data_IF_507907520416
#
_entry.id   IF_507907520416
#
_cell.length_a   1.000
_cell.length_b   1.000
_cell.length_c   1.000
_cell.angle_alpha   90.00
_cell.angle_beta   90.00
_cell.angle_gamma   90.00
#
_symmetry.space_group_name_H-M   'P 1'
#
loop_
_entity.id
_entity.type
_entity.pdbx_description
1 polymer ?
#
# COMPACT_ATOMS: atom_id res chain seq x y z
N UNK A 1 -17.26 5.09 -22.99
CA UNK A 1 -16.68 5.74 -21.99
C UNK A 1 -17.80 4.62 -21.05
N UNK A 2 -16.47 4.06 -19.94
CA UNK A 2 -17.21 2.47 -19.25
C UNK A 2 -17.84 3.06 -18.05
N UNK A 3 -19.23 3.20 -17.74
CA UNK A 3 -19.74 2.83 -16.48
C UNK A 3 -19.49 1.88 -15.39
N UNK A 4 -18.64 2.74 -14.03
CA UNK A 4 -17.98 1.99 -13.23
C UNK A 4 -19.27 1.47 -12.81
N UNK A 5 -19.77 -0.26 -12.28
CA UNK A 5 -20.85 -0.99 -11.84
C UNK A 5 -20.95 -0.63 -10.70
N UNK A 6 -19.86 -0.06 -9.46
CA UNK A 6 -19.70 0.04 -8.01
C UNK A 6 -19.73 1.77 -8.01
N UNK A 7 -20.75 2.43 -7.59
CA UNK A 7 -20.89 3.54 -6.92
C UNK A 7 -20.03 4.03 -6.18
N UNK A 8 -19.69 3.22 -5.07
CA UNK A 8 -18.88 3.71 -3.93
C UNK A 8 -17.69 3.70 -4.94
N UNK A 9 -16.82 2.83 -6.01
CA UNK A 9 -15.39 2.97 -6.39
C UNK A 9 -15.25 4.25 -7.14
N UNK A 10 -16.62 4.25 -7.68
CA UNK A 10 -16.86 5.94 -8.37
C UNK A 10 -16.81 7.50 -7.89
N UNK A 11 -17.23 7.08 -6.54
CA UNK A 11 -17.08 8.42 -5.57
C UNK A 11 -15.74 8.33 -4.92
N UNK A 12 -14.72 7.07 -4.58
CA UNK A 12 -13.63 7.27 -4.31
C UNK A 12 -12.30 8.11 -5.71
N UNK A 13 -12.79 7.49 -6.57
CA UNK A 13 -12.53 7.71 -8.08
C UNK A 13 -12.12 9.37 -7.95
N UNK A 14 -13.61 9.87 -8.18
CA UNK A 14 -13.83 11.55 -7.90
C UNK A 14 -13.00 12.42 -6.87
N UNK A 15 -13.10 11.49 -5.75
CA UNK A 15 -11.94 12.24 -4.68
C UNK A 15 -10.70 12.02 -4.86
N UNK A 16 -10.53 11.00 -5.46
CA UNK A 16 -8.79 11.00 -5.89
C UNK A 16 -8.80 12.10 -7.00
N UNK A 17 -9.11 11.72 -8.11
CA UNK A 17 -9.09 12.93 -8.78
C UNK A 17 -9.11 14.41 -8.96
N UNK A 18 -9.92 14.91 -7.99
CA UNK A 18 -10.00 16.42 -7.46
C UNK A 18 -8.86 16.61 -6.36
N UNK A 19 -8.88 15.82 -5.80
CA UNK A 19 -7.06 15.79 -4.64
C UNK A 19 -6.17 16.13 -5.38
N UNK A 20 -5.71 14.83 -6.84
CA UNK A 20 -5.04 15.12 -7.62
C UNK A 20 -4.64 16.38 -8.31
N UNK A 21 -5.86 17.19 -8.65
CA UNK A 21 -5.94 18.37 -9.21
C UNK A 21 -5.83 19.56 -8.66
N UNK A 22 -5.96 19.25 -7.41
CA UNK A 22 -5.70 20.35 -6.67
C UNK A 22 -4.19 20.81 -5.72
N UNK A 23 -3.67 19.11 -6.29
CA UNK A 23 -2.20 18.90 -5.91
C UNK A 23 -1.16 19.21 -6.87
N UNK A 24 -2.03 19.72 -8.22
CA UNK A 24 -1.13 19.66 -9.56
C UNK A 24 0.19 18.41 -9.51
N UNK A 25 -1.02 17.09 -9.65
CA UNK A 25 -0.43 15.81 -9.95
C UNK A 25 -1.49 15.53 -11.19
N UNK A 26 -0.68 15.24 -11.70
CA UNK A 26 -1.40 14.49 -13.07
C UNK A 26 -1.35 13.27 -13.25
N UNK A 27 -2.47 12.89 -13.22
CA UNK A 27 -2.95 11.58 -13.71
C UNK A 27 -3.19 11.13 -15.10
N UNK A 28 -2.65 9.75 -15.07
CA UNK A 28 -2.98 8.75 -16.87
C UNK A 28 -2.87 7.72 -16.60
N UNK A 29 -3.92 7.20 -16.94
CA UNK A 29 -4.66 5.57 -17.03
C UNK A 29 -4.21 4.79 -18.54
N UNK A 30 -3.72 3.88 -18.83
CA UNK A 30 -3.48 3.23 -19.84
C UNK A 30 -3.72 1.96 -19.43
N UNK A 31 -4.69 1.31 -20.33
CA UNK A 31 -4.87 -0.18 -20.47
C UNK A 31 -4.02 -0.60 -21.38
N UNK A 32 -3.25 -1.69 -20.71
CA UNK A 32 -2.43 -2.37 -21.13
C UNK A 32 -3.31 -4.05 -21.22
N UNK A 33 -3.36 -4.47 -22.44
CA UNK A 33 -3.91 -5.68 -23.09
C UNK A 33 -3.17 -6.97 -22.36
N UNK A 34 -4.01 -8.04 -21.90
CA UNK A 34 -3.18 -8.95 -21.51
C UNK A 34 -2.45 -9.68 -21.76
N UNK A 35 -2.41 -9.98 -23.18
CA UNK A 35 -1.38 -10.26 -24.07
C UNK A 35 0.03 -10.25 -23.56
N UNK A 36 -0.14 -8.62 -23.34
CA UNK A 36 1.35 -7.68 -23.31
C UNK A 36 1.46 -7.78 -21.87
N UNK A 37 0.58 -7.94 -20.49
CA UNK A 37 1.06 -7.85 -19.42
C UNK A 37 1.72 -9.56 -18.71
N UNK A 38 1.12 -10.49 -19.71
CA UNK A 38 2.06 -11.58 -19.53
C UNK A 38 3.07 -12.41 -17.92
N UNK A 39 4.43 -10.86 -18.69
CA UNK A 39 5.41 -11.02 -17.77
C UNK A 39 5.05 -10.48 -16.14
N UNK A 40 4.44 -9.68 -16.06
CA UNK A 40 3.97 -9.51 -14.99
C UNK A 40 2.84 -9.56 -13.98
N UNK A 41 1.57 -10.26 -14.62
CA UNK A 41 0.84 -11.12 -14.77
C UNK A 41 1.89 -13.25 -13.93
N UNK A 42 2.83 -13.45 -14.70
CA UNK A 42 3.66 -14.60 -13.77
C UNK A 42 3.83 -14.26 -12.92
N UNK A 43 4.50 -12.61 -12.47
CA UNK A 43 5.51 -12.17 -11.41
C UNK A 43 4.42 -12.06 -10.56
N UNK A 44 3.27 -11.43 -10.88
CA UNK A 44 2.39 -11.33 -8.84
C UNK A 44 1.77 -12.65 -9.24
N UNK A 45 1.78 -13.83 -9.77
CA UNK A 45 1.35 -15.09 -9.29
C UNK A 45 2.53 -15.75 -8.77
N UNK A 46 3.81 -15.56 -8.69
CA UNK A 46 5.10 -16.11 -8.62
C UNK A 46 5.16 -16.02 -7.11
N UNK A 47 4.74 -16.57 -5.96
CA UNK A 47 5.25 -16.06 -4.49
C UNK A 47 6.71 -16.17 -4.35
N UNK A 48 7.04 -14.99 -4.73
CA UNK A 48 8.96 -14.80 -4.94
C UNK A 48 9.21 -14.61 -3.65
N UNK A 49 9.93 -16.01 -3.09
CA UNK A 49 10.91 -15.85 -1.58
C UNK A 49 11.87 -14.69 -1.36
N UNK A 50 11.44 -13.01 -2.13
CA UNK A 50 12.56 -12.40 -2.01
C UNK A 50 11.99 -12.12 -0.66
N UNK A 51 13.32 -11.41 0.07
CA UNK A 51 13.53 -10.49 1.36
C UNK A 51 12.00 -9.36 1.21
N UNK A 52 11.47 -9.58 1.92
CA UNK A 52 10.55 -8.41 2.13
C UNK A 52 11.44 -6.99 1.83
N UNK A 53 10.98 -5.78 1.50
CA UNK A 53 11.55 -4.64 1.09
C UNK A 53 11.64 -3.89 2.55
N UNK A 54 13.19 -3.50 3.06
CA UNK A 54 12.71 -2.39 3.63
C UNK A 54 13.30 -1.15 3.37
N UNK A 55 13.11 -0.28 3.80
CA UNK A 55 13.10 1.31 3.32
C UNK A 55 14.70 0.86 4.00
N UNK A 56 15.76 2.13 3.78
CA UNK A 56 16.66 2.27 4.52
C UNK A 56 16.29 3.65 5.62
N UNK A 57 17.52 3.14 6.98
CA UNK A 57 16.84 3.57 7.97
C UNK A 57 16.64 5.40 8.21
N UNK A 58 17.79 5.50 7.40
CA UNK A 58 18.54 7.29 6.70
C UNK A 58 17.01 7.91 6.35
N UNK A 59 16.66 7.51 5.48
CA UNK A 59 15.24 7.56 4.61
C UNK A 59 13.99 7.71 5.78
N UNK A 60 13.80 6.45 6.34
CA UNK A 60 12.91 6.24 7.47
C UNK A 60 12.71 7.25 8.53
N UNK A 61 13.93 7.98 9.34
CA UNK A 61 14.00 8.57 9.74
C UNK A 61 13.88 10.14 9.56
N UNK A 62 14.20 10.36 8.33
CA UNK A 62 13.90 11.27 7.19
C UNK A 62 12.40 11.99 7.41
N UNK A 63 11.38 10.47 6.64
CA UNK A 63 10.09 10.62 6.75
C UNK A 63 9.36 10.91 8.19
N UNK A 64 9.97 10.04 9.81
CA UNK A 64 9.60 11.19 10.47
C UNK A 64 9.49 12.56 10.88
N UNK A 65 10.34 12.55 10.48
CA UNK A 65 11.01 14.05 10.85
C UNK A 65 10.05 15.17 9.96
N UNK A 66 9.86 14.43 9.07
CA UNK A 66 8.91 15.55 8.08
C UNK A 66 7.49 15.19 8.27
N UNK A 67 7.01 14.12 8.46
CA UNK A 67 5.82 13.76 8.64
C UNK A 67 5.19 13.59 10.11
N UNK A 68 5.76 12.94 10.90
CA UNK A 68 5.47 12.37 12.43
C UNK A 68 6.31 11.17 11.88
N UNK A 69 6.27 10.51 13.35
CA UNK A 69 6.43 9.32 13.47
C UNK A 69 5.23 8.53 13.82
N UNK A 70 4.84 7.16 13.00
CA UNK A 70 3.76 6.64 13.10
C UNK A 70 3.74 6.04 14.37
N UNK A 71 2.94 5.56 14.71
CA UNK A 71 2.59 4.56 16.00
C UNK A 71 2.26 3.08 15.62
N UNK A 72 2.50 2.64 14.16
CA UNK A 72 2.19 1.42 13.67
C UNK A 72 2.57 1.06 12.29
N UNK A 73 3.44 0.13 11.80
CA UNK A 73 3.54 0.22 10.66
C UNK A 73 3.13 -1.36 10.27
N UNK A 74 1.92 -0.50 9.20
CA UNK A 74 1.07 -1.48 8.60
C UNK A 74 1.04 -2.52 8.01
N UNK A 75 2.62 -2.62 7.10
CA UNK A 75 3.42 -3.18 6.18
C UNK A 75 4.43 -4.02 6.38
N UNK A 76 4.41 -4.10 7.13
CA UNK A 76 5.91 -4.92 7.79
C UNK A 76 5.86 -6.65 8.47
N UNK A 77 6.88 -7.13 8.75
CA UNK A 77 6.85 -8.84 9.26
C UNK A 77 8.41 -8.18 10.21
N UNK A 78 8.50 -9.48 10.85
CA UNK A 78 8.75 -9.71 12.12
C UNK A 78 10.73 -9.21 12.05
N UNK A 79 11.13 -9.00 10.54
CA UNK A 79 12.38 -9.00 10.03
C UNK A 79 12.38 -7.67 9.57
N UNK A 80 11.27 -7.12 8.89
CA UNK A 80 11.58 -5.72 8.49
C UNK A 80 10.92 -4.40 9.04
N UNK A 81 9.96 -4.66 10.50
CA UNK A 81 9.72 -3.61 10.85
C UNK A 81 10.16 -2.47 11.74
N UNK A 82 9.77 -1.30 11.00
CA UNK A 82 10.63 0.00 12.14
C UNK A 82 9.95 0.40 13.27
N UNK A 83 8.95 -0.12 13.64
CA UNK A 83 8.16 0.19 14.37
C UNK A 83 7.90 -0.78 15.73
N UNK A 84 7.94 -0.86 16.90
CA UNK A 84 7.44 -1.74 17.73
C UNK A 84 5.97 -2.59 17.57
N UNK A 85 5.24 -1.77 17.32
CA UNK A 85 3.82 -2.29 16.60
C UNK A 85 3.62 -2.54 15.17
N UNK A 86 3.58 -3.90 14.38
CA UNK A 86 3.47 -4.03 13.50
C UNK A 86 2.42 -4.92 12.73
N UNK A 87 1.56 -4.89 11.75
CA UNK A 87 0.59 -5.74 10.76
C UNK A 87 1.82 -6.47 9.97
N UNK A 88 1.30 -7.87 10.12
CA UNK A 88 1.90 -8.68 8.54
C UNK A 88 0.86 -9.34 8.16
N UNK A 89 1.26 -9.38 6.36
CA UNK A 89 0.38 -10.23 5.66
C UNK A 89 0.41 -11.80 6.32
N UNK A 90 1.02 -12.29 7.05
CA UNK A 90 0.76 -13.59 7.35
C UNK A 90 0.56 -13.78 8.91
N UNK A 91 0.60 -14.86 9.60
CA UNK A 91 0.97 -14.62 10.87
C UNK A 91 2.14 -15.09 11.32
N UNK A 92 2.21 -13.98 12.42
CA UNK A 92 3.59 -13.77 12.74
C UNK A 92 2.95 -13.77 14.63
N UNK A 93 3.56 -14.31 15.50
CA UNK A 93 3.61 -14.39 17.06
C UNK A 93 3.28 -12.96 17.45
N UNK A 94 3.85 -12.35 16.80
CA UNK A 94 4.49 -9.97 17.44
C UNK A 94 3.58 -9.43 16.77
N UNK A 95 3.02 -10.07 15.49
CA UNK A 95 2.28 -8.93 15.19
C UNK A 95 1.06 -8.84 15.76
N UNK A 96 0.20 -7.37 15.38
CA UNK A 96 -0.69 -6.94 15.76
C UNK A 96 -2.22 -7.43 15.50
N UNK A 97 -2.04 -7.48 14.02
CA UNK A 97 -3.30 -8.39 13.46
C UNK A 97 -2.69 -8.84 12.21
N UNK A 98 -3.25 -9.88 11.48
CA UNK A 98 -3.07 -10.09 10.10
C UNK A 98 -3.63 -9.61 8.92
N UNK A 99 -3.09 -9.17 7.74
CA UNK A 99 -2.94 -8.31 6.87
C UNK A 99 -3.67 -7.16 7.08
N UNK A 100 -3.22 -6.07 6.67
CA UNK A 100 -3.67 -4.84 6.95
C UNK A 100 -5.14 -4.12 6.27
N UNK A 101 -4.70 -5.06 5.01
CA UNK A 101 -6.47 -4.70 4.10
C UNK A 101 -7.85 -4.87 4.75
N UNK A 102 -7.82 -6.31 5.84
CA UNK A 102 -8.52 -7.22 6.37
C UNK A 102 -9.11 -5.75 7.77
N UNK A 103 -8.41 -5.06 8.52
CA UNK A 103 -8.38 -4.33 9.36
C UNK A 103 -8.58 -2.56 8.97
N UNK A 104 -9.46 -2.44 10.39
CA UNK A 104 -10.02 -0.99 9.76
C UNK A 104 -8.08 -0.46 10.46
N UNK A 105 -8.04 1.29 9.99
CA UNK A 105 -6.85 1.76 10.41
C UNK A 105 -7.11 3.07 11.26
N UNK A 106 -8.64 3.09 11.72
CA UNK A 106 -8.89 4.49 12.32
C UNK A 106 -8.79 4.15 13.56
N UNK A 107 -8.27 3.01 14.67
CA UNK A 107 -7.48 2.72 15.56
C UNK A 107 -5.90 3.52 15.25
N UNK A 108 -5.75 3.76 14.50
CA UNK A 108 -3.67 4.03 14.07
C UNK A 108 -3.93 5.59 13.65
N UNK A 109 -4.59 6.15 13.47
CA UNK A 109 -5.15 7.88 12.83
C UNK A 109 -4.93 8.76 13.51
#
# INVERSE_FOLDING_TARGET
MGDSHSLKCNEISRQLITWCKASGIWLSACHIAGKDNAKADSYSRKQSIHPEWTLREVVFTRLCQTFGTPVIDLFASRTNHYLSRYISLYPDPNTEAINAFLNSWDEYV
#
